data_IF_983670774727
#
_entry.id   IF_983670774727
#
_cell.length_a   1.000
_cell.length_b   1.000
_cell.length_c   1.000
_cell.angle_alpha   90.00
_cell.angle_beta   90.00
_cell.angle_gamma   90.00
#
_symmetry.space_group_name_H-M   'P 1'
#
loop_
_entity.id
_entity.type
_entity.pdbx_description
1 polymer ?
#
# COMPACT_ATOMS: atom_id res chain seq x y z
N UNK A 1 20.72 0.24 5.76
CA UNK A 1 20.07 -0.69 6.92
C UNK A 1 20.12 -2.41 6.56
N UNK A 2 19.96 -3.15 7.60
CA UNK A 2 20.42 -4.51 7.47
C UNK A 2 19.38 -5.92 7.11
N UNK A 3 19.34 -6.73 6.56
CA UNK A 3 18.51 -7.55 6.03
C UNK A 3 17.16 -8.30 6.80
N UNK A 4 17.61 -7.76 8.12
CA UNK A 4 16.34 -8.32 9.30
C UNK A 4 15.24 -6.65 9.40
N UNK A 5 16.10 -5.61 9.12
CA UNK A 5 15.42 -4.27 9.51
C UNK A 5 14.57 -4.17 8.35
N UNK A 6 14.65 -4.52 6.89
CA UNK A 6 13.71 -4.79 5.69
C UNK A 6 12.97 -5.59 5.74
N UNK A 7 12.96 -6.61 6.37
CA UNK A 7 11.66 -8.01 6.61
C UNK A 7 10.98 -7.00 7.82
N UNK A 8 11.28 -6.72 8.70
CA UNK A 8 10.41 -6.32 10.19
C UNK A 8 9.57 -5.47 9.39
N UNK A 9 10.23 -4.24 8.44
CA UNK A 9 9.48 -3.35 7.46
C UNK A 9 8.42 -3.88 6.52
N UNK A 10 8.77 -4.47 6.04
CA UNK A 10 8.12 -5.47 4.78
C UNK A 10 6.63 -6.33 5.47
N UNK A 11 6.77 -6.90 6.48
CA UNK A 11 5.64 -7.54 8.06
C UNK A 11 5.03 -6.62 8.17
N UNK A 12 6.05 -5.37 8.48
CA UNK A 12 4.86 -4.42 9.11
C UNK A 12 3.80 -3.76 7.79
N UNK A 13 4.39 -3.76 6.97
CA UNK A 13 3.68 -3.01 5.48
C UNK A 13 2.41 -4.00 4.86
N UNK A 14 3.01 -5.19 4.90
CA UNK A 14 2.21 -6.27 4.76
C UNK A 14 0.30 -5.96 5.32
N UNK A 15 0.86 -6.08 6.84
CA UNK A 15 -0.36 -5.67 7.52
C UNK A 15 -1.24 -4.43 7.71
N UNK A 16 -0.50 -3.08 7.42
CA UNK A 16 -0.83 -1.94 6.86
C UNK A 16 -1.70 -1.91 5.99
N UNK A 17 -1.47 -2.90 4.68
CA UNK A 17 -1.89 -2.96 3.46
C UNK A 17 -3.33 -3.64 3.60
N UNK A 18 -2.95 -4.72 4.08
CA UNK A 18 -3.97 -5.46 4.08
C UNK A 18 -5.42 -4.65 4.93
N UNK A 19 -4.58 -4.53 6.45
CA UNK A 19 -5.71 -3.58 7.37
C UNK A 19 -6.42 -2.27 6.52
N UNK A 20 -5.83 -1.60 5.64
CA UNK A 20 -6.18 -0.54 4.49
C UNK A 20 -7.33 -0.87 3.52
N UNK A 21 -6.84 -1.84 2.91
CA UNK A 21 -7.37 -2.67 1.64
C UNK A 21 -9.00 -3.32 2.24
N UNK A 22 -9.14 -4.11 4.02
CA UNK A 22 -10.38 -4.25 4.32
C UNK A 22 -10.76 -3.01 4.63
N UNK A 23 -10.39 -1.85 5.64
CA UNK A 23 -10.84 -0.94 5.48
C UNK A 23 -12.12 0.05 4.14
N UNK A 24 -11.20 0.15 3.35
CA UNK A 24 -11.33 0.84 1.71
C UNK A 24 -12.90 -0.13 1.33
N UNK A 25 -12.40 -1.09 1.33
CA UNK A 25 -13.65 -2.17 0.63
C UNK A 25 -14.89 -2.65 1.50
N UNK A 26 -14.87 -2.06 2.73
CA UNK A 26 -16.25 -2.31 3.74
C UNK A 26 -16.56 -0.84 3.83
N UNK A 27 -15.96 -0.11 3.39
CA UNK A 27 -16.48 1.73 3.44
C UNK A 27 -17.05 1.56 1.84
N UNK A 28 -16.39 1.27 0.93
CA UNK A 28 -16.86 1.29 -0.45
C UNK A 28 -18.74 0.25 -0.53
N UNK A 29 -18.17 -0.91 0.12
CA UNK A 29 -19.66 -1.61 0.24
C UNK A 29 -20.75 -0.73 0.78
N UNK A 30 -20.30 -0.62 1.89
CA UNK A 30 -21.45 0.90 2.47
C UNK A 30 -21.78 1.58 1.50
N UNK A 31 -21.05 2.31 0.83
CA UNK A 31 -21.68 3.12 0.11
C UNK A 31 -22.20 2.41 -1.08
N UNK A 32 -22.36 1.29 -1.87
CA UNK A 32 -23.06 0.75 -2.56
C UNK A 32 -22.76 1.44 -3.92
N UNK A 33 -21.56 1.87 -4.18
CA UNK A 33 -21.14 2.31 -5.42
C UNK A 33 -20.27 1.58 -6.24
N UNK A 34 -20.25 1.79 -7.62
CA UNK A 34 -19.38 1.27 -8.57
C UNK A 34 -18.05 2.16 -8.76
N UNK A 35 -17.64 2.58 -8.00
CA UNK A 35 -16.90 3.47 -8.51
C UNK A 35 -15.25 2.69 -9.02
N UNK A 36 -14.79 2.80 -9.94
CA UNK A 36 -13.88 2.18 -10.55
C UNK A 36 -12.37 2.33 -10.13
N UNK A 37 -12.03 3.76 -10.11
CA UNK A 37 -11.11 4.28 -9.21
C UNK A 37 -10.94 3.87 -7.89
N UNK A 38 -11.83 3.09 -7.09
CA UNK A 38 -11.56 2.37 -5.40
C UNK A 38 -11.39 0.81 -6.19
N UNK A 39 -11.49 -0.01 -6.86
CA UNK A 39 -11.34 -1.04 -7.31
C UNK A 39 -10.09 -1.06 -7.67
N UNK A 40 -9.27 -0.12 -8.66
CA UNK A 40 -7.68 0.06 -9.25
C UNK A 40 -7.18 0.18 -7.83
N UNK A 41 -7.33 0.88 -6.89
CA UNK A 41 -6.54 1.03 -5.82
C UNK A 41 -6.95 0.05 -4.87
N UNK A 42 -7.69 -0.68 -4.76
CA UNK A 42 -7.63 -1.67 -3.88
C UNK A 42 -6.85 -3.63 -4.65
N UNK A 43 -6.73 -3.21 -5.88
CA UNK A 43 -6.34 -3.70 -6.69
C UNK A 43 -4.36 -4.18 -6.54
N UNK A 44 -3.95 -1.87 -6.77
CA UNK A 44 -3.22 -2.15 -6.60
C UNK A 44 -2.11 -2.79 -4.62
N UNK A 45 -3.24 -2.16 -4.30
CA UNK A 45 -3.16 -2.50 -2.93
C UNK A 45 -2.70 -4.02 -2.52
N UNK A 46 -3.77 -4.75 -2.82
CA UNK A 46 -3.46 -6.20 -3.32
C UNK A 46 -1.59 -6.82 -3.74
N UNK A 47 -1.59 -5.86 -5.24
CA UNK A 47 -0.27 -6.50 -5.96
C UNK A 47 0.91 -5.92 -4.61
N UNK A 48 0.66 -4.78 -4.14
CA UNK A 48 1.30 -4.55 -2.62
C UNK A 48 1.80 -5.48 -2.32
N UNK A 49 1.01 -5.57 -1.37
CA UNK A 49 0.52 -7.03 -0.07
C UNK A 49 1.62 -8.04 -0.72
N UNK A 50 1.50 -8.47 -2.07
CA UNK A 50 1.89 -9.68 -2.42
C UNK A 50 3.69 -9.34 -2.97
N UNK A 51 3.64 -8.24 -3.58
CA UNK A 51 5.06 -8.26 -3.21
C UNK A 51 6.26 -7.73 -2.21
N UNK A 52 5.80 -7.23 -1.17
CA UNK A 52 5.77 -6.96 0.25
C UNK A 52 6.05 -8.45 0.70
N UNK A 53 4.91 -9.76 0.42
CA UNK A 53 5.35 -11.26 0.80
C UNK A 53 6.24 -11.29 0.18
N UNK A 54 6.84 -11.47 -1.01
CA UNK A 54 7.77 -12.03 -2.22
C UNK A 54 9.19 -11.67 -1.43
N UNK A 55 9.06 -10.44 -1.05
CA UNK A 55 9.99 -9.99 -0.29
C UNK A 55 10.89 -10.53 1.08
N UNK A 56 9.54 -9.96 1.72
CA UNK A 56 9.96 -10.86 3.37
C UNK A 56 10.36 -12.32 2.81
N UNK A 57 9.19 -13.46 1.83
CA UNK A 57 9.88 -14.93 1.93
C UNK A 57 11.45 -14.70 1.40
N UNK A 58 11.54 -13.93 0.30
CA UNK A 58 13.19 -13.68 -0.58
C UNK A 58 14.20 -14.06 0.88
N UNK A 59 13.96 -12.71 2.15
CA UNK A 59 14.89 -12.39 3.27
C UNK A 59 15.01 -13.44 3.75
N UNK A 60 13.72 -14.07 4.12
CA UNK A 60 13.95 -14.89 5.09
C UNK A 60 14.06 -16.55 4.89
N UNK A 61 14.36 -16.86 3.35
CA UNK A 61 15.32 -17.85 2.82
C UNK A 61 16.56 -17.63 2.28
N UNK A 62 16.77 -16.63 2.21
CA UNK A 62 18.49 -16.23 2.31
C UNK A 62 19.49 -16.41 3.16
N UNK A 63 19.97 -17.17 2.99
CA UNK A 63 21.46 -17.48 3.89
C UNK A 63 22.00 -15.91 4.09
N UNK A 64 22.96 -15.56 5.32
CA UNK A 64 23.63 -14.00 5.13
C UNK A 64 24.92 -14.16 4.22
N UNK A 65 25.56 -15.09 3.56
CA UNK A 65 26.36 -15.46 2.49
C UNK A 65 25.64 -15.30 1.27
N UNK A 66 24.53 -15.40 1.33
CA UNK A 66 23.78 -15.18 -0.36
C UNK A 66 23.16 -13.60 -0.34
N UNK A 67 23.46 -13.15 0.16
CA UNK A 67 22.82 -11.77 0.07
C UNK A 67 24.42 -10.70 1.15
N UNK A 68 25.37 -11.66 1.02
CA UNK A 68 26.69 -10.33 1.20
C UNK A 68 27.40 -9.73 -0.45
N UNK A 69 26.63 -10.62 -1.78
CA UNK A 69 26.88 -9.59 -3.25
C UNK A 69 25.52 -8.63 -2.94
N UNK A 70 24.60 -8.35 -2.45
CA UNK A 70 23.52 -7.45 -2.60
C UNK A 70 24.40 -5.51 -2.16
N UNK A 71 24.70 -5.18 -3.38
CA UNK A 71 24.64 -3.65 -3.71
C UNK A 71 24.35 -3.03 -2.28
N UNK A 72 25.13 -2.07 -1.50
CA UNK A 72 24.77 -1.22 -0.38
C UNK A 72 23.82 -0.41 -0.94
N UNK A 73 23.88 0.11 -2.18
CA UNK A 73 22.71 1.05 -3.14
C UNK A 73 21.50 0.19 -3.37
N UNK A 74 21.36 -1.22 -3.68
CA UNK A 74 20.31 -1.70 -3.27
C UNK A 74 19.03 -2.00 -1.89
N UNK A 75 20.28 -2.21 -0.96
CA UNK A 75 20.19 -2.23 0.51
C UNK A 75 18.89 -0.74 0.58
N UNK A 76 19.86 0.34 0.03
CA UNK A 76 19.31 1.82 0.75
C UNK A 76 17.81 2.15 -0.54
N UNK A 77 17.78 1.35 -1.63
CA UNK A 77 17.00 1.71 -2.31
C UNK A 77 15.69 1.12 -1.75
N UNK A 78 15.69 -0.51 -1.34
CA UNK A 78 14.95 -1.21 -0.67
C UNK A 78 14.10 -0.68 0.57
N UNK A 79 14.86 -0.04 1.01
CA UNK A 79 14.50 1.03 2.58
C UNK A 79 13.75 2.13 2.14
N UNK A 80 13.83 3.23 0.95
CA UNK A 80 13.47 4.33 0.89
C UNK A 80 12.20 3.71 -0.06
N UNK A 81 12.18 2.27 -0.62
CA UNK A 81 11.07 2.12 -1.28
C UNK A 81 9.80 1.69 -0.06
N UNK A 82 10.66 0.96 1.28
CA UNK A 82 9.91 0.82 2.17
C UNK A 82 9.13 2.20 2.67
N UNK A 83 9.86 2.89 3.12
CA UNK A 83 9.10 3.87 3.94
C UNK A 83 8.78 4.79 3.07
N UNK A 84 8.63 4.75 1.78
CA UNK A 84 7.60 5.42 0.98
C UNK A 84 6.31 4.72 0.87
N UNK A 85 6.15 2.58 1.07
CA UNK A 85 4.72 2.55 0.81
C UNK A 85 4.00 2.91 2.38
N UNK A 86 5.29 2.78 3.46
CA UNK A 86 4.72 3.42 4.26
C UNK A 86 4.26 5.09 4.96
N UNK A 87 4.26 5.87 4.52
CA UNK A 87 3.83 7.21 4.33
C UNK A 87 2.91 7.12 3.34
N UNK A 88 2.88 6.69 2.71
CA UNK A 88 1.26 6.75 0.96
C UNK A 88 0.45 5.87 1.66
N UNK A 89 0.96 4.45 2.83
CA UNK A 89 -0.59 3.50 3.56
C UNK A 89 -0.30 4.69 4.52
N UNK A 90 -0.29 5.16 5.22
CA UNK A 90 -0.73 6.31 6.58
C UNK A 90 -1.69 7.24 5.60
N UNK A 91 -1.03 8.39 4.57
CA UNK A 91 -1.55 8.86 4.38
C UNK A 91 -3.25 8.86 3.43
N UNK A 92 -3.48 7.91 2.86
CA UNK A 92 -4.30 6.85 2.58
C UNK A 92 -5.19 6.76 3.50
N UNK A 93 -4.95 5.82 4.89
CA UNK A 93 -5.74 5.76 5.72
C UNK A 93 -5.85 7.44 6.56
N UNK A 94 -5.47 8.43 6.87
CA UNK A 94 -5.89 9.69 6.86
C UNK A 94 -7.19 9.84 5.67
N UNK A 95 -6.83 10.05 5.00
CA UNK A 95 -7.60 10.33 3.52
C UNK A 95 -9.52 9.56 3.79
N UNK A 96 -9.00 8.49 4.19
CA UNK A 96 -10.44 7.66 4.17
C UNK A 96 -10.95 7.26 5.24
N UNK A 97 -10.12 7.84 6.08
CA UNK A 97 -11.21 8.25 7.85
C UNK A 97 -11.15 9.24 7.64
N UNK A 98 -10.87 10.43 7.08
CA UNK A 98 -11.36 12.01 6.72
C UNK A 98 -12.66 11.64 6.13
N UNK A 99 -12.52 10.95 5.18
CA UNK A 99 -13.95 11.34 4.49
C UNK A 99 -15.50 9.98 4.95
N UNK A 100 -14.71 8.98 6.16
CA UNK A 100 -15.66 8.40 6.57
C UNK A 100 -16.58 8.93 7.94
N UNK A 101 -15.02 10.09 8.88
CA UNK A 101 -15.87 10.50 10.13
C UNK A 101 -16.61 11.88 9.45
N UNK A 102 -16.36 12.57 8.07
CA UNK A 102 -17.13 13.78 7.41
C UNK A 102 -18.51 13.00 7.06
N UNK A 103 -18.85 11.80 6.83
CA UNK A 103 -19.74 11.17 6.40
C UNK A 103 -20.44 10.59 7.73
N UNK A 104 -20.18 10.95 8.94
CA UNK A 104 -20.37 9.90 10.26
C UNK A 104 -21.52 10.81 10.57
N UNK A 105 -22.73 11.59 10.52
CA UNK A 105 -23.44 11.94 10.83
C UNK A 105 -24.60 11.16 9.88
N UNK A 106 -24.87 10.29 10.52
CA UNK A 106 -25.99 8.76 10.12
C UNK A 106 -27.61 9.82 9.61
N UNK A 107 -27.36 11.03 9.29
CA UNK A 107 -28.83 11.72 8.62
C UNK A 107 -29.01 11.28 7.23
N UNK A 108 -30.50 10.97 6.87
CA UNK A 108 -30.47 10.86 5.28
C UNK A 108 -29.61 11.68 4.42
N UNK A 109 -29.12 10.73 3.51
CA UNK A 109 -27.82 11.25 2.58
C UNK A 109 -26.67 11.37 2.98
N UNK A 110 -26.35 10.74 3.71
CA UNK A 110 -24.68 10.56 3.87
C UNK A 110 -23.90 9.64 2.99
N UNK A 111 -24.55 8.54 2.22
CA UNK A 111 -24.10 7.86 1.30
C UNK A 111 -24.13 8.81 -0.33
N UNK A 112 -24.98 9.87 -0.73
CA UNK A 112 -24.65 10.76 -1.34
C UNK A 112 -23.58 11.57 -0.83
N UNK A 113 -23.76 11.85 -0.09
CA UNK A 113 -22.33 13.53 0.55
C UNK A 113 -20.67 12.31 0.29
N UNK A 114 -20.97 11.00 0.77
CA UNK A 114 -19.72 10.95 0.98
C UNK A 114 -19.31 10.05 -1.00
N UNK A 115 -20.95 9.70 -1.39
CA UNK A 115 -20.42 9.42 -2.56
C UNK A 115 -19.50 10.72 -3.68
N UNK A 116 -19.68 12.18 -3.29
CA UNK A 116 -19.80 13.41 -3.36
C UNK A 116 -18.10 13.51 -3.03
N UNK A 117 -18.02 13.37 -1.88
CA UNK A 117 -16.72 13.63 -1.06
C UNK A 117 -15.71 12.67 -2.15
N UNK A 118 -15.69 11.50 -2.31
CA UNK A 118 -14.95 10.60 -2.88
C UNK A 118 -14.69 10.52 -4.60
N UNK A 119 -15.63 11.26 -4.96
CA UNK A 119 -15.34 11.64 -6.57
C UNK A 119 -14.47 13.08 -6.27
N UNK A 120 -14.93 14.04 -5.61
CA UNK A 120 -13.81 14.93 -4.82
C UNK A 120 -12.26 14.77 -4.78
N UNK A 121 -12.23 13.38 -4.20
CA UNK A 121 -10.76 13.04 -3.93
C UNK A 121 -10.42 12.10 -4.94
N UNK A 122 -10.69 12.02 -5.53
CA UNK A 122 -10.68 11.43 -7.22
C UNK A 122 -9.24 10.77 -7.62
N UNK A 123 -8.74 12.95 -7.89
CA UNK A 123 -7.98 13.00 -8.21
C UNK A 123 -6.51 12.86 -7.30
N UNK A 124 -6.65 12.73 -5.95
CA UNK A 124 -6.11 12.24 -5.00
C UNK A 124 -5.94 10.88 -4.84
N UNK A 125 -6.97 9.80 -4.88
CA UNK A 125 -7.26 8.81 -5.10
C UNK A 125 -5.92 7.80 -6.67
N UNK A 126 -6.29 8.65 -7.70
CA UNK A 126 -5.50 7.95 -8.94
C UNK A 126 -3.87 8.45 -8.31
N UNK A 127 -3.85 9.96 -7.47
CA UNK A 127 -2.34 10.03 -7.16
C UNK A 127 -1.76 8.98 -6.15
N UNK A 128 -2.68 8.59 -5.14
CA UNK A 128 -2.52 7.48 -4.56
C UNK A 128 -1.67 6.11 -5.60
N UNK A 129 -2.53 5.88 -6.17
CA UNK A 129 -2.34 4.79 -7.19
C UNK A 129 -1.32 4.70 -7.52
N UNK A 130 -0.64 5.57 -8.75
CA UNK A 130 0.54 6.17 -9.37
C UNK A 130 1.54 5.75 -8.41
N UNK A 131 1.36 6.39 -6.77
CA UNK A 131 2.55 5.85 -6.37
C UNK A 131 2.91 4.76 -5.38
N UNK A 132 1.62 3.94 -4.89
CA UNK A 132 1.92 2.79 -5.05
C UNK A 132 2.38 1.89 -6.12
N UNK A 133 1.76 2.25 -7.37
CA UNK A 133 2.32 1.46 -8.93
C UNK A 133 3.82 1.86 -8.80
N UNK A 134 4.15 2.75 -8.50
CA UNK A 134 5.79 3.18 -8.52
C UNK A 134 6.59 1.93 -7.51
N UNK A 135 6.09 2.31 -6.30
CA UNK A 135 6.70 1.44 -5.10
C UNK A 135 6.36 -0.42 -5.41
N UNK A 136 5.38 -0.81 -5.84
CA UNK A 136 5.51 -1.90 -6.26
C UNK A 136 6.21 -2.09 -7.64
N UNK A 137 6.64 -1.35 -8.83
CA UNK A 137 7.65 -1.33 -9.32
C UNK A 137 8.89 -1.36 -8.78
N UNK A 138 9.24 -0.81 -8.08
CA UNK A 138 10.34 -0.77 -7.13
C UNK A 138 10.67 -1.91 -6.68
N UNK A 139 9.84 -2.19 -5.78
CA UNK A 139 10.03 -3.67 -5.14
C UNK A 139 10.19 -5.04 -5.67
N UNK A 140 9.79 -4.78 -7.14
CA UNK A 140 9.68 -6.01 -8.22
C UNK A 140 11.21 -6.22 -8.46
N UNK A 141 11.45 -4.95 -9.01
CA UNK A 141 12.66 -4.41 -9.34
C UNK A 141 13.91 -5.00 -8.78
N UNK A 142 13.99 -4.77 -7.10
CA UNK A 142 14.72 -5.36 -6.15
C UNK A 142 14.77 -7.22 -5.97
N UNK A 143 13.25 -7.36 -6.17
CA UNK A 143 13.14 -9.13 -5.70
C UNK A 143 13.45 -9.77 -7.54
N UNK A 144 13.55 -9.26 -8.57
CA UNK A 144 14.36 -9.84 -9.39
C UNK A 144 16.14 -9.79 -9.45
N UNK A 145 16.57 -8.44 -8.82
CA UNK A 145 17.66 -8.19 -8.59
C UNK A 145 18.38 -8.99 -7.52
N UNK A 146 17.77 -9.78 -6.40
CA UNK A 146 18.06 -10.61 -4.84
C UNK A 146 17.46 -12.27 -5.77
N UNK A 147 17.19 -12.17 -6.69
CA UNK A 147 16.74 -13.74 -6.88
C UNK A 147 17.79 -14.44 -8.34
N UNK A 148 18.74 -13.55 -8.83
CA UNK A 148 19.53 -13.80 -9.70
C UNK A 148 20.70 -14.45 -9.06
#
# INVERSE_FOLDING_TARGET
>A
MDPLTITTSAVTLIEATAKITKLIYQFYHALRTADARINDLCDELNHLTEFLKAVNDVLTRCRPGDLAPLDEELWHQSDAALANCEMILEDLTKLITKIKDNSASRRFGWRTKAVIDLSQHGNELAAFRDKIHKSNWALQTILQTINV
#
